data_IF_311158269954
#
_entry.id   IF_311158269954
#
_cell.length_a   1.000
_cell.length_b   1.000
_cell.length_c   1.000
_cell.angle_alpha   90.00
_cell.angle_beta   90.00
_cell.angle_gamma   90.00
#
_symmetry.space_group_name_H-M   'P 1'
#
loop_
_entity.id
_entity.type
_entity.pdbx_description
1 polymer ?
#
# COMPACT_ATOMS: atom_id res chain seq x y z
N UNK A 1 5.53 35.54 0.34
CA UNK A 1 6.91 35.00 -0.10
C UNK A 1 5.98 33.37 0.61
N UNK A 2 5.75 32.78 -0.67
CA UNK A 2 5.18 31.11 -0.86
C UNK A 2 6.44 30.15 -0.36
N UNK A 3 6.77 29.78 0.70
CA UNK A 3 7.62 28.90 0.96
C UNK A 3 7.19 27.51 1.27
N UNK A 4 5.78 27.48 0.84
CA UNK A 4 5.19 25.83 0.67
C UNK A 4 6.13 25.07 -0.58
N UNK A 5 6.84 25.04 -0.11
CA UNK A 5 7.93 24.27 -0.64
C UNK A 5 8.02 22.39 -0.47
N UNK A 6 6.90 22.20 0.02
CA UNK A 6 6.60 20.91 0.03
C UNK A 6 7.13 19.73 -1.20
N UNK A 7 7.65 19.00 -0.22
CA UNK A 7 8.93 18.18 -0.86
C UNK A 7 7.92 16.84 -1.46
N UNK A 8 6.79 17.32 -2.71
CA UNK A 8 6.01 16.10 -2.52
C UNK A 8 6.90 14.75 -3.26
N UNK A 9 7.22 13.92 -2.50
CA UNK A 9 7.86 13.02 -2.80
C UNK A 9 8.19 12.50 -4.48
N UNK A 10 8.62 12.18 -5.13
CA UNK A 10 8.32 11.92 -6.75
C UNK A 10 7.87 10.58 -6.95
N UNK A 11 7.26 10.16 -5.79
CA UNK A 11 6.81 8.54 -6.11
C UNK A 11 5.32 8.76 -6.93
N UNK A 12 5.46 7.98 -7.94
CA UNK A 12 4.58 7.85 -9.29
C UNK A 12 3.77 6.95 -9.06
N UNK A 13 4.23 5.78 -8.19
CA UNK A 13 3.07 5.11 -8.07
C UNK A 13 3.31 3.60 -7.37
N UNK A 14 2.27 2.67 -6.41
CA UNK A 14 3.09 1.54 -5.85
C UNK A 14 2.90 0.56 -7.11
N UNK A 15 4.21 0.08 -7.32
CA UNK A 15 4.20 -1.27 -8.28
C UNK A 15 3.88 -2.57 -7.56
N UNK A 16 4.27 -2.85 -6.38
CA UNK A 16 4.21 -4.34 -5.92
C UNK A 16 4.03 -4.32 -4.18
N UNK A 17 3.54 -5.31 -3.24
CA UNK A 17 3.97 -5.05 -2.52
C UNK A 17 4.20 -6.51 -1.46
N UNK A 18 4.82 -6.67 -0.40
CA UNK A 18 5.42 -8.00 0.13
C UNK A 18 4.77 -8.36 1.31
N UNK A 19 4.05 -8.86 1.72
CA UNK A 19 3.74 -9.11 3.39
C UNK A 19 4.35 -10.73 4.11
N UNK A 20 5.63 -10.13 5.10
CA UNK A 20 6.40 -11.15 4.90
C UNK A 20 5.96 -11.34 6.55
N UNK A 21 5.75 -13.12 6.87
CA UNK A 21 5.12 -12.82 8.43
C UNK A 21 5.74 -12.87 9.47
N UNK A 22 5.41 -12.21 10.28
CA UNK A 22 6.26 -11.50 11.62
C UNK A 22 7.21 -9.98 10.76
N UNK A 23 6.96 -9.69 10.17
CA UNK A 23 8.08 -8.36 9.47
C UNK A 23 6.60 -7.74 9.22
N UNK A 24 7.36 -6.18 9.05
CA UNK A 24 6.03 -5.38 8.51
C UNK A 24 6.00 -5.31 6.56
N UNK A 25 5.01 -5.21 6.55
CA UNK A 25 4.66 -4.98 4.92
C UNK A 25 5.05 -3.96 4.67
N UNK A 26 5.98 -4.61 2.91
CA UNK A 26 6.89 -3.22 2.48
C UNK A 26 6.22 -3.35 1.28
N UNK A 27 6.17 -2.48 0.33
CA UNK A 27 5.84 -1.74 -0.63
C UNK A 27 6.97 -1.48 -2.11
N UNK A 28 6.32 -1.95 -2.87
CA UNK A 28 7.97 -1.43 -4.36
C UNK A 28 7.25 -0.37 -4.94
N UNK A 29 7.80 0.69 -4.48
CA UNK A 29 7.75 2.23 -4.92
C UNK A 29 8.08 2.49 -6.67
N UNK A 30 7.55 3.48 -7.25
CA UNK A 30 8.28 3.79 -8.33
C UNK A 30 8.33 5.09 -8.29
N UNK A 31 9.49 5.31 -8.24
CA UNK A 31 9.68 7.06 -8.67
C UNK A 31 9.53 7.76 -9.89
N UNK A 32 8.72 8.72 -9.92
CA UNK A 32 8.40 9.90 -11.08
C UNK A 32 9.70 10.20 -11.63
N UNK A 33 10.50 10.32 -13.01
CA UNK A 33 11.41 10.66 -13.51
C UNK A 33 12.68 9.85 -13.23
N UNK A 34 12.60 8.19 -12.62
CA UNK A 34 14.07 7.37 -12.04
C UNK A 34 13.61 6.15 -13.21
N UNK A 35 14.73 5.82 -13.76
CA UNK A 35 14.38 4.50 -14.08
C UNK A 35 13.85 3.30 -12.89
N UNK A 36 13.16 2.05 -13.73
CA UNK A 36 12.98 1.00 -12.46
C UNK A 36 13.91 0.50 -11.77
N UNK A 37 14.92 0.89 -12.08
CA UNK A 37 16.19 0.25 -10.99
C UNK A 37 16.88 0.85 -9.75
N UNK A 38 15.66 2.06 -9.90
CA UNK A 38 15.91 2.77 -8.89
C UNK A 38 14.54 2.64 -8.01
N UNK A 39 13.63 1.39 -8.28
CA UNK A 39 12.15 1.43 -7.53
C UNK A 39 13.00 1.00 -6.24
N UNK A 40 12.14 1.36 -4.82
CA UNK A 40 12.77 0.66 -3.79
C UNK A 40 11.54 0.45 -3.10
N UNK A 41 12.27 -0.80 -1.92
CA UNK A 41 11.27 -1.12 -1.26
C UNK A 41 10.85 -0.25 0.11
N UNK A 42 9.82 0.44 0.26
CA UNK A 42 9.52 1.30 1.36
C UNK A 42 8.45 0.54 2.14
N UNK A 43 8.69 1.23 3.82
CA UNK A 43 7.82 0.60 4.58
C UNK A 43 6.25 1.01 4.51
N UNK A 44 5.19 -0.03 4.55
CA UNK A 44 3.72 0.56 4.62
C UNK A 44 4.08 1.46 5.74
N UNK A 45 4.38 1.95 6.45
CA UNK A 45 3.74 2.98 7.90
C UNK A 45 4.75 4.02 7.26
N UNK A 46 5.90 3.94 6.48
CA UNK A 46 6.52 5.62 5.78
C UNK A 46 5.42 5.91 4.69
N UNK A 47 4.86 4.89 3.88
CA UNK A 47 4.04 5.71 2.69
C UNK A 47 2.61 5.95 3.23
N UNK A 48 2.37 5.66 4.33
CA UNK A 48 1.32 6.54 5.00
C UNK A 48 0.93 7.94 5.35
N UNK A 49 2.45 7.96 5.39
CA UNK A 49 2.92 9.46 5.58
C UNK A 49 2.86 10.43 4.47
N UNK A 50 3.64 9.90 3.51
CA UNK A 50 3.96 10.51 2.81
C UNK A 50 2.91 10.46 1.68
N UNK A 51 2.17 9.58 1.48
CA UNK A 51 1.46 9.43 0.19
C UNK A 51 0.20 8.37 0.49
N UNK A 52 -0.53 8.73 1.30
CA UNK A 52 -1.49 7.66 2.09
C UNK A 52 -2.74 7.41 0.90
N UNK A 53 -3.09 8.01 0.24
CA UNK A 53 -3.97 8.02 -0.86
C UNK A 53 -3.95 7.03 -1.99
N UNK A 54 -2.59 6.56 -2.29
CA UNK A 54 -1.69 6.02 -3.00
C UNK A 54 -1.64 4.32 -2.48
N UNK A 55 -1.28 4.50 -1.06
CA UNK A 55 -1.63 3.13 -0.72
C UNK A 55 -2.80 2.66 -0.35
N UNK A 56 -3.92 3.30 -0.28
CA UNK A 56 -5.58 2.85 0.13
C UNK A 56 -5.84 2.46 -0.94
N UNK A 57 -5.71 3.01 -2.41
CA UNK A 57 -6.03 2.66 -4.00
C UNK A 57 -5.54 1.46 -3.99
N UNK A 58 -4.32 1.30 -3.58
CA UNK A 58 -3.59 0.13 -4.60
C UNK A 58 -4.19 -1.17 -3.09
N UNK A 59 -4.15 -0.82 -1.75
CA UNK A 59 -4.76 -2.11 -0.56
C UNK A 59 -6.22 -2.26 -1.43
N UNK A 60 -6.35 -1.29 -1.61
CA UNK A 60 -8.34 -1.77 -1.92
C UNK A 60 -8.58 -2.63 -3.70
N UNK A 61 -7.08 -2.55 -3.92
CA UNK A 61 -7.35 -4.00 -5.33
C UNK A 61 -6.33 -4.66 -4.93
N UNK A 62 -5.20 -4.64 -3.93
CA UNK A 62 -4.21 -5.78 -3.82
C UNK A 62 -4.80 -6.40 -2.08
N UNK A 63 -5.51 -6.29 -1.97
CA UNK A 63 -5.57 -6.87 -0.41
C UNK A 63 -4.20 -7.92 0.06
N UNK A 64 -3.77 -7.09 1.67
CA UNK A 64 -2.85 -7.96 2.26
C UNK A 64 -3.71 -8.91 2.91
N UNK A 65 -2.52 -10.00 2.74
CA UNK A 65 -2.71 -11.48 3.59
C UNK A 65 -2.80 -11.17 4.85
N UNK A 66 -2.78 -10.50 5.60
CA UNK A 66 -3.14 -9.98 6.96
C UNK A 66 -4.55 -9.25 7.55
N UNK A 67 -5.44 -9.80 5.95
CA UNK A 67 -6.74 -9.13 6.77
C UNK A 67 -8.00 -10.52 6.22
N UNK A 68 -7.07 -11.56 6.55
CA UNK A 68 -8.09 -12.72 6.95
C UNK A 68 -8.33 -12.50 8.26
N UNK A 69 -9.03 -11.61 8.65
CA UNK A 69 -9.99 -11.76 10.01
C UNK A 69 -11.31 -12.32 9.55
N UNK A 70 -11.25 -13.31 10.35
CA UNK A 70 -12.30 -14.21 9.94
C UNK A 70 -13.59 -13.54 9.69
N UNK A 71 -14.24 -13.45 8.62
CA UNK A 71 -15.11 -13.26 7.89
C UNK A 71 -15.83 -14.81 8.59
N UNK A 72 -17.04 -14.73 9.64
CA UNK A 72 -17.43 -15.87 9.56
C UNK A 72 -18.18 -16.04 8.50
N UNK A 73 -18.53 -16.52 7.61
CA UNK A 73 -19.42 -16.88 6.79
C UNK A 73 -20.88 -17.20 7.42
N UNK A 74 -21.16 -16.23 8.01
CA UNK A 74 -23.34 -16.43 8.50
C UNK A 74 -23.78 -16.92 6.84
N UNK A 75 -23.51 -18.40 7.00
CA UNK A 75 -24.47 -19.00 5.51
C UNK A 75 -26.19 -18.61 6.27
N UNK A 76 -26.84 -18.18 4.90
CA UNK A 76 -28.53 -18.23 5.77
C UNK A 76 -28.55 -19.66 5.47
N UNK A 77 -28.93 -20.47 6.15
CA UNK A 77 -30.01 -21.64 6.54
C UNK A 77 -31.02 -21.20 5.79
N UNK A 78 -31.30 -21.29 4.72
CA UNK A 78 -32.77 -21.27 4.10
C UNK A 78 -33.30 -22.31 4.06
N UNK A 79 -33.65 -23.24 4.93
CA UNK A 79 -34.14 -24.72 4.93
C UNK A 79 -36.06 -24.69 5.88
N UNK A 80 -37.11 -24.63 4.40
CA UNK A 80 -38.29 -25.13 4.44
C UNK A 80 -39.18 -25.15 5.46
#
# INVERSE_FOLDING_TARGET
>A
MDSGGGQRFLMERILNHRDVYGVRTSYLVHWRGYPPEWDSWESRVRLIVDVLGLVEQYDETHPLRSKKVRRKTTSPNAST
#
